data_IF_981193436575
#
_entry.id   IF_981193436575
#
_cell.length_a   1.000
_cell.length_b   1.000
_cell.length_c   1.000
_cell.angle_alpha   90.00
_cell.angle_beta   90.00
_cell.angle_gamma   90.00
#
_symmetry.space_group_name_H-M   'P 1'
#
loop_
_entity.id
_entity.type
_entity.pdbx_description
1 polymer ?
#
# COMPACT_ATOMS: atom_id res chain seq x y z
N UNK A 1 23.19 13.38 1.38
CA UNK A 1 22.18 13.00 1.46
C UNK A 1 20.85 13.66 1.17
N UNK A 2 20.25 13.55 0.02
CA UNK A 2 18.79 13.92 -0.03
C UNK A 2 17.46 13.81 0.60
N UNK A 3 17.22 14.66 1.89
CA UNK A 3 15.98 14.12 2.56
C UNK A 3 14.78 14.45 1.50
N UNK A 4 13.97 13.31 1.17
CA UNK A 4 13.11 13.25 0.54
C UNK A 4 12.11 13.40 1.11
N UNK A 5 11.36 14.52 1.10
CA UNK A 5 10.11 14.92 1.45
C UNK A 5 8.92 14.29 1.00
N UNK A 6 8.51 13.69 1.71
CA UNK A 6 6.58 12.23 1.12
C UNK A 6 5.47 13.39 1.50
N UNK A 7 4.72 14.06 0.65
CA UNK A 7 3.24 14.64 0.97
C UNK A 7 2.56 14.00 0.08
N UNK A 8 0.73 13.81 0.98
CA UNK A 8 -0.17 13.58 0.20
C UNK A 8 0.01 13.86 -1.12
N UNK A 9 0.02 14.77 -1.60
CA UNK A 9 0.66 15.41 -3.36
C UNK A 9 1.77 14.19 -3.81
N UNK A 10 2.71 13.52 -3.76
CA UNK A 10 3.63 12.96 -3.70
C UNK A 10 3.13 12.48 -5.07
N UNK A 11 3.93 12.13 -5.89
CA UNK A 11 2.94 11.15 -7.13
C UNK A 11 4.45 10.03 -8.02
N UNK A 12 4.14 8.95 -8.82
CA UNK A 12 5.26 8.15 -9.06
C UNK A 12 6.03 7.66 -7.61
N UNK A 13 5.04 6.86 -6.61
CA UNK A 13 6.10 6.18 -5.31
C UNK A 13 5.32 5.11 -4.88
N UNK A 14 6.52 4.71 -4.53
CA UNK A 14 5.57 3.00 -3.88
C UNK A 14 5.59 3.80 -2.64
N UNK A 15 4.36 2.71 -2.10
CA UNK A 15 3.85 3.75 -0.67
C UNK A 15 3.50 1.89 0.33
N UNK A 16 3.50 2.41 1.59
CA UNK A 16 3.47 1.03 2.36
C UNK A 16 1.94 1.85 3.39
N UNK A 17 1.03 0.45 3.20
CA UNK A 17 -0.40 0.79 4.01
C UNK A 17 -0.06 -0.48 5.56
N UNK A 18 -0.28 0.30 6.78
CA UNK A 18 -0.06 -0.51 7.76
C UNK A 18 -1.21 -0.26 8.82
N UNK A 19 -1.90 -2.15 9.07
CA UNK A 19 -2.74 -1.71 10.46
C UNK A 19 -1.96 -1.24 11.68
N UNK A 20 -1.99 -0.45 12.31
CA UNK A 20 -1.19 -0.30 13.53
C UNK A 20 -2.23 -1.54 14.47
N UNK A 21 -3.16 -2.07 14.96
CA UNK A 21 -3.58 -3.11 15.30
C UNK A 21 -3.24 -4.36 15.41
N UNK A 22 -2.54 -5.36 13.98
CA UNK A 22 -1.99 -6.06 14.05
C UNK A 22 -0.92 -6.26 13.50
N UNK A 23 -0.16 -4.75 13.39
CA UNK A 23 1.33 -4.90 12.71
C UNK A 23 1.35 -5.31 11.15
N UNK A 24 -0.12 -5.70 10.38
CA UNK A 24 -0.04 -6.52 8.88
C UNK A 24 0.45 -5.19 7.69
N UNK A 25 0.86 -5.64 7.30
CA UNK A 25 1.08 -4.28 6.03
C UNK A 25 0.63 -4.74 4.45
N UNK A 26 0.54 -3.83 3.56
CA UNK A 26 0.59 -4.16 1.96
C UNK A 26 1.24 -3.07 1.71
N UNK A 27 2.00 -3.03 0.51
CA UNK A 27 2.86 -2.65 -0.27
C UNK A 27 2.14 -2.23 -1.41
N UNK A 28 2.08 -0.89 -2.35
CA UNK A 28 1.52 -0.56 -3.39
C UNK A 28 2.04 0.30 -3.99
N UNK A 29 1.88 0.54 -5.21
CA UNK A 29 2.68 1.68 -6.43
C UNK A 29 1.69 2.55 -7.09
N UNK A 30 1.62 3.60 -6.99
CA UNK A 30 1.01 4.56 -7.78
C UNK A 30 1.91 5.84 -8.46
N UNK A 31 1.31 5.72 -9.93
CA UNK A 31 1.37 6.98 -10.62
C UNK A 31 0.84 8.58 -10.33
N UNK A 32 -0.11 8.39 -10.16
CA UNK A 32 -0.86 9.47 -9.22
C UNK A 32 -0.53 9.70 -7.99
N UNK A 33 -1.16 11.11 -7.34
CA UNK A 33 -1.03 11.25 -6.08
C UNK A 33 -1.09 10.27 -5.22
N UNK A 34 -0.24 10.32 -4.19
CA UNK A 34 -0.34 9.27 -3.20
C UNK A 34 -2.10 9.68 -2.65
N UNK A 35 -2.20 10.98 -1.96
CA UNK A 35 -3.80 10.87 -1.88
C UNK A 35 -4.65 10.28 -2.65
N UNK A 36 -4.84 10.44 -4.11
CA UNK A 36 -5.87 10.03 -4.49
C UNK A 36 -5.97 7.83 -4.47
N UNK A 37 -5.11 7.59 -4.37
CA UNK A 37 -4.81 6.00 -4.23
C UNK A 37 -4.99 5.69 -2.64
N UNK A 38 -4.98 6.48 -1.87
CA UNK A 38 -5.00 6.36 -0.89
C UNK A 38 -6.80 6.51 -0.49
N UNK A 39 -7.37 7.57 -1.26
CA UNK A 39 -8.89 7.46 -1.21
C UNK A 39 -9.93 6.38 -1.74
N UNK A 40 -8.78 5.59 -2.94
CA UNK A 40 -9.39 4.30 -3.52
C UNK A 40 -9.34 3.17 -2.49
N UNK A 41 -8.73 3.54 -1.83
CA UNK A 41 -8.42 2.13 -0.33
C UNK A 41 -9.11 2.36 0.40
N UNK A 42 -9.49 4.06 0.74
CA UNK A 42 -10.72 4.31 2.06
C UNK A 42 -11.97 4.02 1.16
N UNK A 43 -12.12 4.26 -0.01
CA UNK A 43 -13.60 4.15 -1.02
C UNK A 43 -13.71 2.44 -0.80
N UNK A 44 -12.87 1.48 -0.80
CA UNK A 44 -13.22 0.20 -1.02
C UNK A 44 -13.48 -0.40 0.45
N UNK A 45 -12.79 -0.13 1.13
CA UNK A 45 -12.74 -0.29 2.70
C UNK A 45 -14.32 0.09 3.19
N UNK A 46 -14.90 1.68 2.76
CA UNK A 46 -15.97 2.26 3.09
C UNK A 46 -17.01 1.00 2.45
N UNK A 47 -17.18 0.88 1.27
CA UNK A 47 -18.03 -0.15 0.40
C UNK A 47 -17.96 -1.17 0.70
N UNK A 48 -16.98 -1.71 1.46
CA UNK A 48 -16.95 -3.46 1.54
C UNK A 48 -16.72 -4.15 0.36
N UNK A 49 -15.81 -3.67 -0.43
CA UNK A 49 -15.94 -4.28 -1.73
C UNK A 49 -14.53 -5.40 -1.74
N UNK A 50 -15.03 -6.62 -2.32
CA UNK A 50 -14.88 -7.60 -2.52
C UNK A 50 -13.15 -7.73 -2.99
N UNK A 51 -12.95 -9.15 -3.06
CA UNK A 51 -11.02 -8.99 -4.17
C UNK A 51 -10.48 -7.88 -3.61
N UNK A 52 -10.02 -7.06 -2.45
CA UNK A 52 -9.54 -6.01 -2.40
C UNK A 52 -9.02 -6.49 -1.24
N UNK A 53 -7.32 -7.33 -0.99
CA UNK A 53 -7.34 -7.48 0.55
C UNK A 53 -7.22 -6.29 1.07
N UNK A 54 -6.50 -4.98 1.11
CA UNK A 54 -6.59 -4.15 2.27
C UNK A 54 -8.31 -4.00 2.33
N UNK A 55 -9.56 -4.13 1.42
CA UNK A 55 -10.57 -3.67 1.98
C UNK A 55 -11.22 -5.20 3.35
N UNK A 56 -10.84 -6.12 2.26
CA UNK A 56 -11.19 -7.29 3.42
C UNK A 56 -10.70 -7.44 4.33
N UNK A 57 -9.59 -6.85 4.82
CA UNK A 57 -8.82 -6.70 6.30
C UNK A 57 -9.50 -5.89 7.33
N UNK A 58 -10.10 -4.74 6.58
CA UNK A 58 -10.67 -3.72 7.78
C UNK A 58 -12.09 -4.15 7.47
N UNK A 59 -12.71 -5.08 6.74
CA UNK A 59 -14.04 -5.12 7.09
C UNK A 59 -14.42 -6.37 7.50
N UNK A 60 -15.39 -6.31 8.25
CA UNK A 60 -16.16 -7.63 8.94
C UNK A 60 -15.77 -9.01 8.08
N UNK A 61 -15.21 -10.18 8.64
CA UNK A 61 -15.78 -10.41 10.07
C UNK A 61 -14.28 -9.70 10.76
N UNK A 62 -13.45 -9.38 10.45
CA UNK A 62 -12.13 -8.62 11.01
C UNK A 62 -12.26 -7.63 12.28
N UNK A 63 -11.43 -7.46 13.50
CA UNK A 63 -11.65 -6.97 14.43
C UNK A 63 -10.37 -5.71 14.09
N UNK A 64 -9.90 -5.30 13.09
CA UNK A 64 -9.27 -4.06 12.62
C UNK A 64 -10.20 -3.00 11.38
N UNK A 65 -10.40 -2.06 12.06
CA UNK A 65 -10.62 -0.72 11.63
C UNK A 65 -10.18 0.33 10.80
N UNK A 66 -10.75 1.10 9.70
CA UNK A 66 -10.24 2.27 9.19
C UNK A 66 -9.22 2.85 9.99
N UNK A 67 -9.94 3.64 11.87
CA UNK A 67 -8.77 4.17 12.13
C UNK A 67 -7.53 3.24 12.90
N UNK A 68 -7.45 2.53 12.38
CA UNK A 68 -6.10 1.43 12.60
C UNK A 68 -5.27 1.86 11.41
N UNK A 69 -5.42 2.27 10.34
CA UNK A 69 -4.90 2.60 9.17
C UNK A 69 -3.84 3.49 9.27
N UNK A 70 -2.96 3.28 8.97
CA UNK A 70 -1.88 4.49 8.84
C UNK A 70 -1.09 4.49 7.26
N UNK A 71 -0.54 5.22 6.64
CA UNK A 71 -0.12 5.75 5.83
C UNK A 71 1.24 6.01 5.29
N UNK A 72 2.40 5.44 4.71
CA UNK A 72 3.97 6.08 4.40
C UNK A 72 4.44 6.02 3.24
N UNK A 73 4.48 7.02 2.60
CA UNK A 73 5.64 6.89 1.54
C UNK A 73 6.97 6.36 1.68
N UNK A 74 7.44 5.62 0.65
CA UNK A 74 8.41 4.65 1.20
C UNK A 74 9.86 5.19 -0.04
N UNK A 75 9.42 5.36 -1.33
CA UNK A 75 10.32 5.09 -2.37
C UNK A 75 9.60 6.10 -3.65
N UNK A 76 10.19 7.48 -3.74
CA UNK A 76 9.95 8.04 -4.67
C UNK A 76 10.61 7.64 -6.06
N UNK A 77 10.15 7.19 -7.01
CA UNK A 77 10.61 6.48 -8.54
C UNK A 77 10.97 7.95 -9.50
N UNK A 78 11.66 7.85 -9.85
CA UNK A 78 12.10 8.77 -11.45
C UNK A 78 12.01 8.40 -12.43
N UNK A 79 12.19 6.51 -12.48
CA UNK A 79 12.52 5.83 -13.76
C UNK A 79 10.86 5.77 -14.65
N UNK A 80 11.00 4.32 -15.01
CA UNK A 80 9.75 3.85 -15.98
C UNK A 80 8.90 3.27 -15.10
N UNK A 81 8.01 2.96 -15.62
CA UNK A 81 7.03 2.08 -14.87
C UNK A 81 7.02 1.24 -14.29
N UNK A 82 8.23 0.37 -14.78
CA UNK A 82 9.34 -1.12 -14.71
C UNK A 82 9.44 -0.89 -13.65
N UNK A 83 11.03 0.24 -13.64
CA UNK A 83 11.23 0.59 -12.15
C UNK A 83 10.78 0.63 -11.14
N UNK A 84 9.75 1.55 -11.10
CA UNK A 84 8.23 1.59 -10.03
C UNK A 84 7.65 0.37 -9.16
N UNK A 85 7.88 -0.93 -10.40
CA UNK A 85 6.93 -2.07 -10.43
C UNK A 85 8.23 -3.47 -9.70
N UNK A 86 9.66 -2.95 -10.20
CA UNK A 86 10.75 -3.64 -9.37
C UNK A 86 10.90 -3.11 -8.23
N UNK A 87 10.40 -1.91 -7.97
CA UNK A 87 10.78 -0.91 -6.63
C UNK A 87 9.80 -2.02 -5.56
N UNK A 88 8.50 -1.73 -6.00
CA UNK A 88 7.29 -2.34 -5.08
C UNK A 88 7.39 -3.73 -4.86
N UNK A 89 7.58 -4.41 -5.52
CA UNK A 89 8.56 -5.95 -5.59
C UNK A 89 9.14 -6.76 -4.39
N UNK A 90 10.50 -5.64 -4.33
CA UNK A 90 11.78 -5.97 -3.75
C UNK A 90 11.13 -4.99 -2.64
N UNK A 91 10.26 -3.93 -2.35
CA UNK A 91 9.91 -3.95 -1.33
C UNK A 91 8.90 -4.55 -0.49
N UNK A 92 8.11 -5.91 -1.45
CA UNK A 92 6.89 -6.38 -0.85
C UNK A 92 7.57 -7.78 0.17
N UNK A 93 9.06 -8.38 -0.73
CA UNK A 93 9.90 -9.32 -0.27
C UNK A 93 10.66 -8.90 0.56
N UNK A 94 11.38 -7.65 0.73
CA UNK A 94 12.08 -6.83 2.24
C UNK A 94 10.69 -6.78 3.26
N UNK A 95 10.08 -6.36 3.43
CA UNK A 95 8.94 -6.55 4.36
C UNK A 95 8.16 -7.72 4.63
N UNK A 96 8.15 -8.85 4.01
CA UNK A 96 7.62 -10.10 4.02
C UNK A 96 6.20 -9.28 3.70
N UNK A 97 5.24 -8.54 2.97
CA UNK A 97 4.18 -8.12 2.98
C UNK A 97 2.88 -9.25 2.17
N UNK A 98 3.79 -10.50 1.74
CA UNK A 98 2.59 -11.86 1.08
C UNK A 98 1.94 -12.41 1.98
N UNK A 99 0.24 -12.76 1.82
CA UNK A 99 -0.16 -13.65 2.63
C UNK A 99 0.56 -14.72 2.53
N UNK A 100 0.28 -15.10 3.80
CA UNK A 100 -0.70 -14.91 5.05
C UNK A 100 0.13 -13.83 5.98
N UNK A 101 1.25 -13.54 5.81
CA UNK A 101 2.08 -12.33 6.95
C UNK A 101 2.05 -10.65 6.51
N UNK A 102 1.28 -10.65 5.38
CA UNK A 102 0.90 -9.19 5.10
C UNK A 102 -0.43 -9.63 4.05
N UNK A 103 -0.80 -7.95 3.39
CA UNK A 103 -2.05 -8.33 2.62
C UNK A 103 -1.62 -8.25 1.03
N UNK A 104 -0.64 -7.88 0.74
CA UNK A 104 0.09 -8.30 -0.97
C UNK A 104 -0.34 -10.02 -0.91
N UNK A 105 -0.95 -9.92 -1.96
CA UNK A 105 -1.96 -11.73 -2.48
C UNK A 105 -0.82 -12.38 -3.49
N UNK A 106 -0.07 -11.44 -4.08
CA UNK A 106 1.16 -11.74 -5.51
C UNK A 106 1.88 -10.76 -5.34
N UNK A 107 3.54 -10.89 -5.87
CA UNK A 107 3.97 -10.59 -6.62
C UNK A 107 3.34 -9.76 -8.32
N UNK A 108 3.46 -8.40 -8.65
CA UNK A 108 2.79 -8.52 -9.85
C UNK A 108 4.32 -9.00 -10.90
N UNK A 109 3.94 -9.90 -11.75
CA UNK A 109 4.72 -9.69 -13.18
C UNK A 109 4.98 -8.68 -13.92
N UNK A 110 6.41 -8.44 -14.22
CA UNK A 110 7.26 -7.53 -15.06
C UNK A 110 6.99 -7.63 -16.08
#
# INVERSE_FOLDING_TARGET
MYMYIFTCTSANVVYVLVCKRCNIQYVGETKRRLADRVTEHLRSIKQNLPGFPVATHFNPPSTCSIRDLMVSAAISCRGSDHDRLAAENRLIMKLGTLSPHGLNVRLELL
#
